data_IF_506585205300
#
_entry.id   IF_506585205300
#
_cell.length_a   1.000
_cell.length_b   1.000
_cell.length_c   1.000
_cell.angle_alpha   90.00
_cell.angle_beta   90.00
_cell.angle_gamma   90.00
#
_symmetry.space_group_name_H-M   'P 1'
#
loop_
_entity.id
_entity.type
_entity.pdbx_description
1 polymer ?
#
# COMPACT_ATOMS: atom_id res chain seq x y z
N UNK A 1 17.07 40.98 -20.24
CA UNK A 1 16.08 40.07 -19.37
C UNK A 1 16.71 40.13 -18.21
N UNK A 2 15.82 40.59 -17.18
CA UNK A 2 16.42 41.03 -15.75
C UNK A 2 16.00 39.71 -15.08
N UNK A 3 16.68 39.07 -14.43
CA UNK A 3 16.78 38.12 -13.07
C UNK A 3 17.38 38.47 -12.28
N UNK A 4 16.61 37.90 -10.89
CA UNK A 4 17.32 37.87 -9.50
C UNK A 4 16.53 36.79 -8.98
N UNK A 5 17.62 36.10 -8.46
CA UNK A 5 17.66 34.63 -7.63
C UNK A 5 17.05 35.10 -6.53
N UNK A 6 16.07 33.98 -5.85
CA UNK A 6 15.78 34.59 -4.28
C UNK A 6 16.12 33.49 -3.94
N UNK A 7 16.11 32.37 -4.34
CA UNK A 7 16.23 30.99 -3.33
C UNK A 7 16.44 29.98 -4.35
N UNK A 8 17.99 29.28 -3.66
CA UNK A 8 18.21 27.98 -4.52
C UNK A 8 17.34 26.64 -3.64
N UNK A 9 16.81 25.63 -4.12
CA UNK A 9 16.55 24.44 -3.42
C UNK A 9 17.39 23.86 -3.64
N UNK A 10 18.37 23.12 -2.65
CA UNK A 10 19.26 22.04 -2.41
C UNK A 10 18.46 20.61 -3.21
N UNK A 11 18.52 20.50 -4.54
CA UNK A 11 18.15 19.46 -5.19
C UNK A 11 19.56 18.03 -5.10
N UNK A 12 18.93 16.87 -4.91
CA UNK A 12 20.37 16.01 -5.28
C UNK A 12 20.24 15.65 -7.04
N UNK A 13 21.59 15.59 -7.51
CA UNK A 13 21.70 15.84 -8.94
C UNK A 13 22.28 16.70 -9.80
N UNK A 14 22.17 16.57 -11.00
CA UNK A 14 22.89 17.58 -11.99
C UNK A 14 22.28 18.47 -12.13
N UNK A 15 21.25 18.73 -11.67
CA UNK A 15 20.15 20.30 -12.06
C UNK A 15 20.25 20.85 -10.92
N UNK A 16 19.87 22.20 -11.51
CA UNK A 16 19.92 23.47 -10.23
C UNK A 16 18.01 23.62 -10.61
N UNK A 17 17.50 24.18 -8.82
CA UNK A 17 16.17 24.38 -9.08
C UNK A 17 16.04 25.52 -8.03
N UNK A 18 16.19 26.84 -8.79
CA UNK A 18 16.30 28.04 -8.49
C UNK A 18 14.08 29.15 -8.70
N UNK A 19 13.90 29.44 -7.35
CA UNK A 19 13.16 30.12 -6.95
C UNK A 19 13.29 31.91 -7.59
N UNK A 20 12.90 32.17 -8.41
CA UNK A 20 13.58 33.94 -8.99
C UNK A 20 12.31 34.44 -9.74
N UNK A 21 12.83 35.71 -9.93
CA UNK A 21 12.10 37.08 -11.12
C UNK A 21 12.81 36.77 -11.88
N UNK A 22 12.10 36.90 -13.25
CA UNK A 22 12.45 37.06 -14.59
C UNK A 22 11.41 38.16 -14.91
N UNK A 23 12.04 39.70 -15.26
CA UNK A 23 11.40 40.57 -15.93
C UNK A 23 9.95 40.79 -14.95
N UNK A 24 10.24 40.78 -13.51
CA UNK A 24 9.25 41.34 -12.62
C UNK A 24 7.70 39.94 -12.68
N UNK A 25 8.10 39.00 -13.21
CA UNK A 25 7.30 38.00 -12.57
C UNK A 25 7.91 36.75 -11.90
N UNK A 26 7.17 36.17 -10.99
CA UNK A 26 7.74 35.07 -10.14
C UNK A 26 7.83 33.83 -11.56
N UNK A 27 9.26 32.79 -11.44
CA UNK A 27 9.46 31.64 -11.94
C UNK A 27 10.14 30.84 -10.88
N UNK A 28 9.94 29.73 -11.76
CA UNK A 28 11.06 28.45 -11.05
C UNK A 28 12.08 28.17 -12.43
N UNK A 29 13.45 28.40 -12.21
CA UNK A 29 14.13 27.83 -12.76
C UNK A 29 14.48 26.35 -12.67
N UNK A 30 14.72 25.82 -14.23
CA UNK A 30 15.72 24.45 -13.45
C UNK A 30 16.47 24.49 -14.82
N UNK A 31 18.16 24.49 -14.22
CA UNK A 31 19.13 24.65 -15.03
C UNK A 31 19.76 23.38 -14.86
N UNK A 32 21.01 23.55 -14.94
CA UNK A 32 22.38 22.93 -14.15
C UNK A 32 23.18 23.29 -13.54
N UNK A 33 23.76 22.61 -12.84
CA UNK A 33 25.06 22.73 -11.71
C UNK A 33 26.12 22.82 -12.60
N UNK A 34 26.99 23.81 -12.18
CA UNK A 34 28.33 24.49 -12.74
C UNK A 34 28.85 23.06 -13.37
N UNK A 35 29.40 22.27 -12.28
CA UNK A 35 29.95 21.12 -13.17
C UNK A 35 29.46 20.26 -13.60
N UNK A 36 27.91 20.50 -14.42
CA UNK A 36 27.37 19.81 -15.30
C UNK A 36 26.95 21.01 -16.52
N UNK A 37 27.15 22.32 -16.61
CA UNK A 37 26.87 22.60 -17.88
C UNK A 37 27.61 22.35 -18.81
N UNK A 38 29.07 21.85 -18.47
CA UNK A 38 29.83 21.99 -20.02
C UNK A 38 29.83 20.55 -20.61
N UNK A 39 28.90 19.79 -20.25
CA UNK A 39 28.56 18.36 -20.87
C UNK A 39 27.52 18.27 -21.61
N UNK A 40 27.66 18.16 -22.65
CA UNK A 40 26.31 18.35 -23.72
C UNK A 40 25.66 17.55 -23.54
N UNK A 41 25.62 16.17 -22.83
CA UNK A 41 24.40 14.98 -22.45
C UNK A 41 23.76 15.83 -21.64
N UNK A 42 23.85 16.35 -20.38
CA UNK A 42 22.81 17.04 -19.50
C UNK A 42 22.16 17.73 -20.15
N UNK A 43 22.71 18.95 -20.93
CA UNK A 43 22.01 20.10 -21.76
C UNK A 43 21.19 19.50 -22.85
N UNK A 44 21.43 18.28 -23.61
CA UNK A 44 20.57 17.55 -24.21
C UNK A 44 19.33 17.13 -23.60
N UNK A 45 19.08 16.66 -22.26
CA UNK A 45 18.65 15.94 -21.76
C UNK A 45 17.38 17.31 -21.17
N UNK A 46 18.15 18.21 -20.82
CA UNK A 46 17.43 19.44 -20.12
C UNK A 46 16.51 19.52 -21.25
N UNK A 47 17.05 19.77 -22.33
CA UNK A 47 16.30 20.49 -23.93
C UNK A 47 15.52 19.08 -23.91
N UNK A 48 15.39 17.69 -23.94
CA UNK A 48 14.25 17.05 -23.87
C UNK A 48 13.39 16.91 -23.26
N UNK A 49 13.56 16.86 -22.01
CA UNK A 49 12.42 17.04 -20.81
C UNK A 49 11.96 18.05 -21.09
N UNK A 50 12.32 19.52 -21.60
CA UNK A 50 11.51 20.41 -21.67
C UNK A 50 10.81 20.67 -23.04
N UNK A 51 10.97 19.52 -24.01
CA UNK A 51 10.27 19.67 -25.62
C UNK A 51 9.40 18.49 -24.80
N UNK A 52 9.47 17.46 -24.40
CA UNK A 52 8.57 16.53 -23.73
C UNK A 52 7.09 17.25 -22.90
N UNK A 53 7.49 17.98 -21.89
CA UNK A 53 6.36 18.43 -20.77
C UNK A 53 5.86 20.32 -21.36
N UNK A 54 6.62 20.82 -22.30
CA UNK A 54 6.20 22.31 -22.69
C UNK A 54 4.83 22.67 -22.98
N UNK A 55 3.87 21.26 -23.66
CA UNK A 55 2.37 21.50 -24.23
C UNK A 55 1.77 21.06 -22.53
N UNK A 56 2.29 20.43 -21.67
CA UNK A 56 1.09 20.33 -20.26
C UNK A 56 0.42 21.45 -19.87
N UNK A 57 -0.40 20.94 -19.73
CA UNK A 57 -1.59 22.39 -19.24
C UNK A 57 -2.39 21.68 -18.56
N UNK A 58 -2.71 21.60 -16.99
CA UNK A 58 -3.21 20.85 -15.93
C UNK A 58 -2.92 21.78 -14.53
N UNK A 59 -4.42 21.72 -14.22
CA UNK A 59 -4.28 22.74 -12.91
C UNK A 59 -3.45 22.10 -11.70
N UNK A 60 -3.17 21.22 -11.73
CA UNK A 60 -2.42 20.41 -10.72
C UNK A 60 -0.74 20.46 -11.25
N UNK A 61 -0.60 21.00 -12.41
CA UNK A 61 0.96 21.06 -12.97
C UNK A 61 1.73 22.07 -12.95
N UNK A 62 2.63 22.62 -13.26
CA UNK A 62 3.42 23.89 -13.35
C UNK A 62 3.64 24.03 -14.59
N UNK A 63 3.30 25.03 -15.27
CA UNK A 63 3.62 25.51 -16.86
C UNK A 63 4.72 25.75 -17.11
N UNK A 64 5.27 24.85 -17.89
CA UNK A 64 6.79 25.24 -18.64
C UNK A 64 6.40 26.36 -19.80
N UNK A 65 7.42 27.94 -19.44
CA UNK A 65 6.95 28.73 -20.23
C UNK A 65 7.68 29.11 -21.59
N UNK A 66 9.00 28.36 -20.98
CA UNK A 66 10.74 28.63 -22.03
C UNK A 66 11.54 27.90 -21.67
N UNK A 67 12.70 27.98 -22.58
CA UNK A 67 13.53 27.49 -22.17
C UNK A 67 14.64 28.58 -22.51
N UNK A 68 15.38 28.96 -21.74
CA UNK A 68 16.11 30.80 -22.19
C UNK A 68 18.11 30.38 -21.77
N UNK A 69 17.96 31.26 -21.89
CA UNK A 69 19.97 31.51 -22.16
C UNK A 69 19.94 32.39 -21.00
N UNK A 70 20.57 31.62 -19.61
CA UNK A 70 20.50 32.97 -18.65
C UNK A 70 21.99 33.12 -18.39
N UNK A 71 22.40 34.19 -18.30
CA UNK A 71 24.02 34.86 -18.53
C UNK A 71 24.45 33.72 -17.13
N UNK A 72 25.88 33.60 -17.64
CA UNK A 72 25.97 32.52 -16.09
C UNK A 72 25.95 31.23 -15.64
N UNK A 73 24.61 30.92 -16.31
CA UNK A 73 23.55 29.22 -15.97
C UNK A 73 23.39 28.66 -16.94
N UNK A 74 23.96 29.04 -17.89
CA UNK A 74 23.70 28.33 -19.55
C UNK A 74 22.06 28.09 -19.80
N UNK A 75 21.75 27.26 -20.16
CA UNK A 75 20.07 26.79 -20.95
C UNK A 75 19.64 27.12 -19.79
N UNK A 76 18.62 26.85 -19.20
CA UNK A 76 17.45 27.02 -18.21
C UNK A 76 16.26 26.91 -18.72
N UNK A 77 14.76 25.69 -18.39
CA UNK A 77 13.62 25.83 -18.40
C UNK A 77 13.07 26.98 -17.12
N UNK A 78 12.51 27.92 -17.93
CA UNK A 78 11.56 28.57 -16.66
C UNK A 78 9.76 28.17 -16.91
N UNK A 79 9.54 28.27 -15.99
CA UNK A 79 8.53 27.59 -15.10
C UNK A 79 7.45 29.00 -14.34
N UNK A 80 5.96 29.16 -14.84
CA UNK A 80 5.48 29.78 -14.08
C UNK A 80 5.27 29.72 -12.24
N UNK A 81 5.71 30.36 -11.58
CA UNK A 81 5.20 30.61 -9.80
C UNK A 81 4.80 30.77 -9.63
N UNK A 82 3.44 30.03 -8.94
CA UNK A 82 2.28 31.09 -7.97
C UNK A 82 3.41 31.03 -6.20
N UNK A 83 3.10 32.08 -5.86
CA UNK A 83 2.96 31.90 -3.93
C UNK A 83 2.32 30.85 -3.22
N UNK A 84 3.65 30.25 -2.56
CA UNK A 84 3.22 28.74 -1.90
C UNK A 84 4.97 28.02 -1.42
N UNK A 85 4.85 26.70 -1.29
CA UNK A 85 5.81 26.48 -0.83
C UNK A 85 6.01 24.73 -1.00
N UNK A 86 7.20 23.94 -0.71
CA UNK A 86 7.48 22.71 -0.98
C UNK A 86 6.08 21.85 -0.23
N UNK A 87 6.05 20.63 -0.39
CA UNK A 87 5.68 19.60 0.52
C UNK A 87 6.35 19.46 1.20
N UNK A 88 7.58 19.35 1.42
CA UNK A 88 8.61 18.94 2.15
C UNK A 88 8.55 20.06 3.50
N UNK A 89 8.35 21.56 3.56
CA UNK A 89 7.55 22.42 3.90
C UNK A 89 6.36 22.51 4.76
N UNK A 90 5.44 21.59 4.22
CA UNK A 90 3.65 21.69 4.12
C UNK A 90 3.78 20.23 4.96
N UNK A 91 4.25 19.71 4.93
CA UNK A 91 4.67 18.32 5.80
C UNK A 91 4.80 18.87 7.31
N UNK A 92 6.10 19.44 7.54
CA UNK A 92 6.73 19.84 8.73
C UNK A 92 5.92 20.76 9.71
N UNK A 93 4.72 21.85 8.79
CA UNK A 93 3.72 22.51 9.20
C UNK A 93 2.71 21.54 10.41
N UNK A 94 2.77 20.15 10.12
CA UNK A 94 1.48 19.57 10.81
C UNK A 94 0.30 19.40 10.39
N UNK A 95 -0.21 19.19 9.15
CA UNK A 95 -1.83 19.20 8.74
C UNK A 95 -2.62 18.14 9.22
N UNK A 96 -3.97 18.35 8.72
CA UNK A 96 -5.10 17.36 9.17
C UNK A 96 -4.42 16.55 8.30
N UNK A 97 -5.60 15.03 8.35
CA UNK A 97 -5.42 13.97 7.97
C UNK A 97 -6.53 14.10 6.18
N UNK A 98 -7.81 15.42 6.57
CA UNK A 98 -7.99 15.84 5.83
C UNK A 98 -7.52 16.76 4.30
N UNK A 99 -6.74 17.57 5.09
CA UNK A 99 -5.78 18.24 4.20
C UNK A 99 -4.98 17.47 3.53
N UNK A 100 -4.15 16.47 4.23
CA UNK A 100 -3.32 15.46 3.63
C UNK A 100 -3.92 14.87 1.95
N UNK A 101 -5.17 14.47 2.58
CA UNK A 101 -6.05 13.60 1.62
C UNK A 101 -6.32 14.15 0.48
N UNK A 102 -6.55 15.84 0.56
CA UNK A 102 -7.02 16.49 -0.79
C UNK A 102 -5.55 16.88 -1.19
N UNK A 103 -4.33 16.90 -0.87
CA UNK A 103 -3.00 16.71 -1.13
C UNK A 103 -2.81 16.05 -1.99
N UNK A 104 -3.18 14.33 -2.01
CA UNK A 104 -2.58 12.87 -2.23
C UNK A 104 -3.62 12.84 -3.52
N UNK A 105 -4.92 13.47 -3.39
CA UNK A 105 -5.87 12.97 -4.27
C UNK A 105 -5.34 14.21 -5.91
N UNK A 106 -4.94 15.44 -5.26
CA UNK A 106 -4.94 15.78 -6.87
C UNK A 106 -3.16 15.93 -7.05
N UNK A 107 -2.20 15.69 -6.42
CA UNK A 107 -0.94 14.79 -6.84
C UNK A 107 -1.07 13.57 -7.59
N UNK A 108 -2.02 12.35 -7.33
CA UNK A 108 -2.44 11.45 -7.85
C UNK A 108 -3.14 12.03 -9.02
N UNK A 109 -4.16 13.15 -9.86
CA UNK A 109 -5.16 13.36 -10.90
C UNK A 109 -3.56 14.06 -11.75
N UNK A 110 -2.73 14.74 -11.09
CA UNK A 110 -1.64 15.14 -12.05
C UNK A 110 -0.96 13.87 -12.65
N UNK A 111 -0.78 13.11 -11.33
CA UNK A 111 0.25 12.14 -11.97
C UNK A 111 -0.59 11.14 -13.56
N UNK A 112 -1.96 11.59 -13.49
CA UNK A 112 -2.90 10.49 -13.82
C UNK A 112 -2.55 11.51 -15.49
N UNK A 113 -2.77 12.67 -15.43
CA UNK A 113 -2.84 13.78 -16.65
C UNK A 113 -1.36 13.64 -17.29
N UNK A 114 -0.37 12.86 -16.26
CA UNK A 114 1.05 12.83 -17.29
C UNK A 114 1.06 11.68 -18.29
N UNK A 115 0.35 10.44 -17.32
CA UNK A 115 0.37 9.32 -17.90
C UNK A 115 -0.48 9.14 -19.30
N UNK A 116 -1.94 9.62 -18.95
CA UNK A 116 -2.70 9.89 -19.78
C UNK A 116 -2.17 10.70 -21.39
N UNK A 117 -0.95 11.40 -21.23
CA UNK A 117 -0.20 11.75 -22.39
C UNK A 117 1.21 11.35 -22.76
N UNK A 118 0.98 9.94 -21.98
CA UNK A 118 2.25 8.86 -22.52
C UNK A 118 3.44 9.34 -21.96
N UNK A 119 3.52 9.72 -20.91
CA UNK A 119 4.92 10.31 -19.97
C UNK A 119 4.98 9.54 -18.40
N UNK A 120 5.83 9.49 -18.05
CA UNK A 120 6.14 9.13 -17.02
C UNK A 120 7.00 9.94 -16.29
N UNK A 121 6.34 10.44 -14.92
CA UNK A 121 7.02 11.54 -14.34
C UNK A 121 8.42 10.94 -13.59
N UNK A 122 8.71 9.64 -13.22
CA UNK A 122 9.91 9.10 -12.96
C UNK A 122 10.63 9.58 -12.24
N UNK A 123 10.00 10.50 -10.95
CA UNK A 123 10.82 10.88 -9.85
C UNK A 123 10.03 12.21 -9.33
N UNK A 124 8.88 11.59 -8.76
CA UNK A 124 8.49 12.06 -7.48
C UNK A 124 8.66 12.72 -6.47
N UNK A 125 8.88 13.47 -5.87
CA UNK A 125 9.00 13.78 -4.03
C UNK A 125 9.17 15.02 -3.70
N UNK A 126 9.14 14.67 -2.38
CA UNK A 126 8.41 16.34 -2.14
C UNK A 126 9.30 17.80 -2.05
N UNK A 127 9.74 17.85 -2.47
CA UNK A 127 11.00 19.10 -3.38
C UNK A 127 10.53 19.50 -4.78
N UNK A 128 9.68 18.69 -5.39
CA UNK A 128 9.53 18.88 -6.89
C UNK A 128 7.90 19.15 -6.55
N UNK A 129 6.93 19.18 -5.69
CA UNK A 129 6.12 19.63 -5.07
C UNK A 129 5.57 20.55 -4.47
N UNK A 130 4.80 21.32 -5.18
CA UNK A 130 4.63 22.57 -4.52
C UNK A 130 3.15 22.92 -3.78
N UNK A 131 2.78 23.62 -2.86
CA UNK A 131 1.36 24.08 -2.58
C UNK A 131 1.46 25.57 -2.02
N UNK A 132 0.34 25.93 -3.10
CA UNK A 132 -0.13 27.15 -3.44
C UNK A 132 -0.22 27.80 -1.85
N UNK A 133 -0.10 28.66 -1.23
CA UNK A 133 -0.69 29.33 -0.63
C UNK A 133 -2.03 29.95 -0.21
N UNK A 134 -2.74 30.57 -1.40
CA UNK A 134 -3.99 30.60 -1.37
C UNK A 134 -4.70 28.85 -2.23
N UNK A 135 -5.69 28.43 -1.07
CA UNK A 135 -6.53 27.27 -1.12
C UNK A 135 -5.56 25.90 -1.32
N UNK A 136 -4.23 25.78 -0.58
CA UNK A 136 -3.19 24.50 -0.45
C UNK A 136 -3.40 23.63 -1.73
N UNK A 137 -3.51 24.26 -2.91
CA UNK A 137 -3.65 23.35 -4.15
C UNK A 137 -2.39 22.81 -4.74
N UNK A 138 -2.02 21.61 -5.01
CA UNK A 138 -1.21 20.94 -6.16
C UNK A 138 -0.34 21.39 -6.53
N UNK A 139 0.82 21.78 -7.00
CA UNK A 139 1.87 21.98 -8.35
C UNK A 139 2.49 21.46 -8.34
N UNK A 140 2.65 20.23 -8.90
CA UNK A 140 3.77 19.50 -9.76
C UNK A 140 4.68 19.57 -10.85
N UNK A 141 5.99 20.18 -10.64
CA UNK A 141 6.62 20.39 -11.25
C UNK A 141 7.12 19.47 -12.40
N UNK A 142 6.44 19.09 -13.47
CA UNK A 142 6.94 17.75 -14.39
C UNK A 142 8.01 17.71 -14.94
N UNK A 143 9.08 17.50 -13.98
CA UNK A 143 10.68 17.51 -14.67
C UNK A 143 10.95 16.21 -13.77
N UNK A 144 11.94 15.21 -14.37
CA UNK A 144 12.73 14.25 -13.62
C UNK A 144 14.02 14.64 -13.08
N UNK A 145 14.63 14.83 -12.28
CA UNK A 145 16.25 15.09 -11.69
C UNK A 145 16.61 13.92 -12.13
N UNK A 146 18.03 14.48 -12.60
CA UNK A 146 18.80 13.35 -13.28
C UNK A 146 19.79 13.65 -12.03
N UNK A 147 20.09 11.93 -11.16
CA UNK A 147 21.01 11.45 -10.13
C UNK A 147 22.00 11.44 -10.65
N UNK A 148 22.98 11.43 -10.04
CA UNK A 148 24.61 10.99 -10.42
C UNK A 148 24.52 9.41 -9.46
N UNK A 149 25.40 8.21 -9.79
CA UNK A 149 25.78 7.27 -8.76
C UNK A 149 25.61 7.59 -7.69
N UNK A 150 26.59 8.42 -6.72
CA UNK A 150 27.43 8.35 -5.64
C UNK A 150 26.12 9.45 -4.44
N UNK A 151 24.83 10.14 -5.70
CA UNK A 151 23.75 10.79 -4.94
C UNK A 151 22.75 9.70 -4.98
N UNK A 152 22.41 8.61 -5.22
CA UNK A 152 21.36 7.30 -5.23
C UNK A 152 22.06 6.81 -3.91
N UNK A 153 22.80 6.72 -2.87
CA UNK A 153 23.18 6.75 -1.69
C UNK A 153 22.58 7.88 -0.42
N UNK A 154 22.29 8.84 -1.13
CA UNK A 154 21.21 9.90 -0.36
C UNK A 154 19.97 9.24 -0.28
N UNK A 155 19.40 8.44 0.86
CA UNK A 155 18.69 7.97 1.88
C UNK A 155 17.04 8.87 1.67
N UNK A 156 17.45 10.38 1.44
CA UNK A 156 16.43 11.28 1.16
C UNK A 156 15.78 11.53 0.45
N UNK A 157 16.34 10.88 -1.06
CA UNK A 157 15.62 10.91 -2.37
C UNK A 157 15.41 9.54 -2.20
N UNK A 158 16.22 8.96 -2.59
CA UNK A 158 16.28 7.32 -3.26
C UNK A 158 15.04 6.67 -2.16
N UNK A 159 14.43 6.92 -1.21
CA UNK A 159 13.38 6.18 -0.91
C UNK A 159 11.72 6.92 -1.53
N UNK A 160 11.93 7.50 -2.70
CA UNK A 160 10.75 7.77 -3.75
C UNK A 160 11.37 7.45 -4.68
N UNK A 161 12.15 6.47 -5.01
CA UNK A 161 12.27 6.07 -6.10
C UNK A 161 12.26 4.41 -6.26
N UNK A 162 11.25 4.26 -7.27
CA UNK A 162 10.58 2.77 -7.08
C UNK A 162 12.11 1.48 -7.49
N UNK A 163 12.00 0.90 -7.09
CA UNK A 163 13.27 -0.50 -7.42
C UNK A 163 13.45 -0.90 -8.59
N UNK A 164 12.53 -0.81 -9.70
CA UNK A 164 12.83 -0.81 -11.23
C UNK A 164 13.73 0.63 -11.22
N UNK A 165 13.44 1.40 -11.02
CA UNK A 165 14.30 3.02 -11.30
C UNK A 165 15.20 3.18 -10.82
N UNK A 166 16.26 2.40 -9.50
CA UNK A 166 17.31 1.60 -9.46
C UNK A 166 17.90 1.07 -10.19
N UNK A 167 17.42 -0.34 -10.57
CA UNK A 167 17.34 -1.49 -11.06
C UNK A 167 17.82 -0.77 -12.47
N UNK A 168 17.70 -0.10 -13.45
CA UNK A 168 17.38 0.34 -14.70
C UNK A 168 17.27 -0.88 -15.74
N UNK A 169 16.90 -1.93 -15.49
CA UNK A 169 16.60 -3.44 -16.19
C UNK A 169 15.20 -3.43 -17.15
N UNK A 170 14.41 -2.11 -16.77
CA UNK A 170 12.99 -2.21 -17.11
C UNK A 170 12.61 -0.66 -17.33
N UNK A 171 11.67 -0.67 -18.76
CA UNK A 171 11.16 0.50 -18.95
C UNK A 171 10.42 1.23 -17.56
N UNK A 172 10.14 2.21 -17.27
CA UNK A 172 9.64 3.21 -16.23
C UNK A 172 8.32 2.81 -17.01
N UNK A 173 6.83 2.67 -15.97
CA UNK A 173 5.49 3.22 -16.37
C UNK A 173 5.04 3.74 -15.18
N UNK A 174 3.80 3.86 -15.23
CA UNK A 174 2.77 4.36 -14.10
C UNK A 174 2.90 3.80 -12.95
N UNK A 175 3.76 2.61 -12.32
CA UNK A 175 3.68 2.01 -11.16
C UNK A 175 4.93 2.44 -10.55
N UNK A 176 6.11 2.98 -10.88
CA UNK A 176 6.96 3.79 -10.64
C UNK A 176 6.61 5.33 -10.12
N UNK A 177 5.83 6.13 -10.51
CA UNK A 177 5.03 7.34 -10.06
C UNK A 177 4.25 7.22 -8.80
N UNK A 178 3.47 5.47 -8.69
CA UNK A 178 2.69 5.00 -7.88
C UNK A 178 3.53 4.98 -6.40
N UNK A 179 4.74 4.36 -6.96
CA UNK A 179 5.49 3.87 -5.61
C UNK A 179 5.77 5.18 -4.97
N UNK A 180 6.44 6.19 -6.00
CA UNK A 180 6.52 7.71 -5.30
C UNK A 180 5.83 8.50 -4.51
N UNK A 181 4.38 8.39 -4.56
CA UNK A 181 3.12 8.92 -4.21
C UNK A 181 3.06 7.72 -2.83
N UNK A 182 2.62 6.76 -2.61
CA UNK A 182 2.69 5.52 -1.74
C UNK A 182 3.74 6.30 -0.44
N UNK A 183 5.15 6.24 -1.09
CA UNK A 183 6.23 7.10 -0.37
C UNK A 183 5.59 8.31 0.91
N UNK A 184 4.97 9.14 -0.25
CA UNK A 184 4.67 10.50 -0.21
C UNK A 184 3.34 10.16 1.26
N UNK A 185 2.37 9.06 0.81
CA UNK A 185 1.52 9.26 1.82
C UNK A 185 1.87 8.90 3.10
N UNK A 186 2.92 8.00 3.79
CA UNK A 186 3.46 7.94 4.51
C UNK A 186 4.26 8.94 5.14
N UNK A 187 5.22 10.14 4.24
CA UNK A 187 5.47 11.44 5.16
C UNK A 187 4.64 11.93 5.30
N UNK A 188 3.04 11.70 4.87
CA UNK A 188 2.21 13.02 5.31
C UNK A 188 1.01 11.99 6.12
N UNK A 189 1.96 11.20 6.83
CA UNK A 189 1.21 10.15 8.09
C UNK A 189 -0.19 9.76 7.97
N UNK A 190 -0.14 9.66 6.98
CA UNK A 190 -1.85 9.01 6.43
C UNK A 190 -1.80 7.56 7.37
N UNK A 191 -2.11 7.15 7.88
CA UNK A 191 -1.75 5.55 8.38
C UNK A 191 -2.73 5.07 8.29
N UNK A 192 -3.56 4.53 9.45
CA UNK A 192 -4.51 2.93 9.84
C UNK A 192 -5.35 2.61 8.69
N UNK A 193 -6.21 4.15 7.72
CA UNK A 193 -6.92 3.78 6.94
C UNK A 193 -6.70 3.84 5.74
N UNK A 194 -5.25 4.18 5.38
CA UNK A 194 -4.65 4.13 4.32
C UNK A 194 -3.68 2.69 3.92
N UNK A 195 -3.68 1.84 5.37
CA UNK A 195 -2.51 1.37 5.23
C UNK A 195 -2.53 0.44 3.94
N UNK A 196 -3.30 -0.31 3.32
CA UNK A 196 -3.49 -1.14 2.70
C UNK A 196 -3.26 -0.52 1.78
N UNK A 197 -3.66 0.55 1.29
CA UNK A 197 -3.35 1.75 -0.48
C UNK A 197 -2.04 1.59 -0.28
N UNK A 198 -1.12 2.20 0.83
CA UNK A 198 0.07 2.69 0.77
C UNK A 198 1.54 1.22 0.73
N UNK A 199 0.60 0.23 1.28
CA UNK A 199 1.04 -1.12 1.21
C UNK A 199 1.25 -1.78 -0.17
N UNK A 200 0.16 -1.11 -0.85
CA UNK A 200 0.07 -1.84 -2.23
C UNK A 200 0.88 -1.31 -3.38
N UNK A 201 0.64 0.36 -3.03
CA UNK A 201 1.32 1.38 -3.88
C UNK A 201 2.96 1.15 -3.67
N UNK A 202 3.38 0.95 -2.27
CA UNK A 202 4.60 0.78 -1.75
C UNK A 202 5.22 -1.25 -2.52
N UNK A 203 4.82 -1.49 -2.29
CA UNK A 203 5.23 -3.34 -3.06
C UNK A 203 6.55 -2.99 -3.88
N UNK A 204 7.64 -3.58 -2.94
CA UNK A 204 8.57 -3.67 -4.36
C UNK A 204 8.56 -4.81 -5.23
N UNK A 205 7.43 -5.59 -5.55
CA UNK A 205 7.29 -6.21 -6.68
C UNK A 205 6.11 -5.22 -7.95
N UNK A 206 6.66 -4.48 -8.51
CA UNK A 206 5.92 -3.80 -9.42
C UNK A 206 4.80 -4.43 -10.31
N UNK A 207 4.87 -5.95 -10.22
CA UNK A 207 3.40 -6.46 -9.83
C UNK A 207 1.80 -6.79 -9.39
N UNK A 208 2.47 -6.02 -7.94
CA UNK A 208 1.46 -6.05 -6.95
C UNK A 208 0.98 -4.70 -6.73
N UNK A 209 1.84 -3.57 -7.52
CA UNK A 209 0.93 -2.23 -7.31
C UNK A 209 -0.07 -2.03 -7.84
N UNK A 210 -0.68 -1.07 -7.88
CA UNK A 210 -1.48 -0.58 -8.93
C UNK A 210 -1.26 -0.25 -10.21
N UNK A 211 -2.26 -0.71 -11.27
CA UNK A 211 -1.55 -0.87 -13.22
C UNK A 211 -1.36 0.70 -13.14
N UNK A 212 -2.34 1.27 -12.51
CA UNK A 212 -2.88 2.94 -13.31
C UNK A 212 -3.60 3.77 -11.88
N UNK A 213 -3.10 5.10 -12.12
CA UNK A 213 -3.70 6.29 -10.81
C UNK A 213 -4.97 5.52 -10.73
N UNK A 214 -6.06 5.52 -11.69
CA UNK A 214 -7.45 5.60 -11.34
C UNK A 214 -7.49 4.43 -10.48
N UNK A 215 -7.48 3.25 -10.89
CA UNK A 215 -7.16 1.91 -9.73
C UNK A 215 -6.62 1.98 -8.14
N UNK A 216 -5.45 2.57 -8.33
CA UNK A 216 -5.37 3.40 -6.90
C UNK A 216 -6.13 4.83 -6.01
N UNK A 217 -6.74 6.02 -7.04
CA UNK A 217 -7.71 6.53 -6.24
C UNK A 217 -8.94 5.62 -5.84
N UNK A 218 -9.25 4.93 -6.75
CA UNK A 218 -10.50 4.44 -6.55
C UNK A 218 -10.70 3.60 -5.23
N UNK A 219 -9.39 2.71 -5.02
CA UNK A 219 -8.94 2.37 -3.70
C UNK A 219 -8.91 3.41 -2.08
N UNK A 220 -8.11 4.49 -3.32
CA UNK A 220 -7.93 5.61 -1.70
C UNK A 220 -9.02 6.42 -1.31
N UNK A 221 -9.79 6.50 -2.51
CA UNK A 221 -10.97 7.31 -2.16
C UNK A 221 -12.80 6.42 -0.86
N UNK A 222 -12.35 5.52 -1.92
CA UNK A 222 -13.58 4.57 -0.79
C UNK A 222 -13.16 4.33 0.72
N UNK A 223 -11.92 4.42 1.13
CA UNK A 223 -11.43 4.19 2.46
C UNK A 223 -11.84 5.20 3.35
N UNK A 224 -12.27 6.69 2.73
CA UNK A 224 -12.59 7.43 3.47
C UNK A 224 -14.13 7.67 3.48
N UNK A 225 -14.66 6.85 3.10
CA UNK A 225 -16.53 6.56 3.41
C UNK A 225 -16.49 5.56 4.64
N UNK A 226 -15.43 4.61 4.66
CA UNK A 226 -15.49 3.78 5.76
C UNK A 226 -15.08 4.05 6.78
N UNK A 227 -13.90 5.34 6.90
CA UNK A 227 -13.66 6.22 8.12
C UNK A 227 -14.86 7.03 8.84
N UNK A 228 -15.62 7.56 7.69
CA UNK A 228 -16.88 8.20 8.35
C UNK A 228 -17.61 7.34 8.87
N UNK A 229 -17.79 6.78 9.91
CA UNK A 229 -18.50 5.70 10.90
C UNK A 229 -19.82 5.38 9.86
N UNK A 230 -19.57 3.96 9.65
CA UNK A 230 -20.81 3.27 9.35
C UNK A 230 -21.81 3.43 10.53
N UNK A 231 -22.85 3.81 10.70
CA UNK A 231 -23.63 3.24 12.24
C UNK A 231 -23.46 2.45 12.34
N UNK A 232 -23.31 0.96 12.25
CA UNK A 232 -22.58 0.01 12.63
C UNK A 232 -21.64 -0.15 13.95
N UNK A 233 -20.73 0.44 13.73
CA UNK A 233 -19.41 0.82 14.61
C UNK A 233 -19.80 1.55 15.69
N UNK A 234 -20.32 2.55 15.95
CA UNK A 234 -21.46 2.99 17.01
C UNK A 234 -22.36 2.14 17.43
N UNK A 235 -22.77 1.29 16.97
CA UNK A 235 -23.65 0.38 17.52
C UNK A 235 -23.11 -0.78 18.45
N UNK A 236 -21.66 -1.10 17.88
CA UNK A 236 -20.50 -2.11 18.61
C UNK A 236 -20.13 -1.38 19.80
N UNK A 237 -19.38 -0.07 19.50
CA UNK A 237 -19.17 0.53 20.77
C UNK A 237 -19.87 0.76 22.29
N UNK A 238 -20.96 1.25 21.78
CA UNK A 238 -22.40 1.19 22.84
C UNK A 238 -22.71 0.00 23.53
N UNK A 239 -23.16 -1.09 22.72
CA UNK A 239 -22.58 -2.54 23.30
C UNK A 239 -21.81 -2.93 24.11
N UNK A 240 -20.32 -2.63 23.64
CA UNK A 240 -19.32 -2.94 24.54
C UNK A 240 -19.25 -1.75 26.05
N UNK A 241 -19.95 -0.84 26.27
CA UNK A 241 -20.04 0.41 26.79
C UNK A 241 -21.16 -0.33 27.82
N UNK A 242 -22.19 -0.41 27.57
CA UNK A 242 -23.25 -1.28 28.48
C UNK A 242 -22.91 -2.73 28.91
N UNK A 243 -22.32 -3.22 27.78
CA UNK A 243 -21.87 -4.55 28.94
C UNK A 243 -20.98 -4.55 29.52
N UNK A 244 -19.56 -3.83 29.58
CA UNK A 244 -18.74 -3.04 31.12
C UNK A 244 -19.66 -2.58 32.01
N UNK A 245 -20.75 -1.77 31.64
CA UNK A 245 -21.39 -0.93 32.52
C UNK A 245 -22.54 -2.30 33.51
N UNK A 246 -22.92 -3.05 32.86
CA UNK A 246 -23.48 -4.43 33.66
C UNK A 246 -22.68 -5.45 34.06
N UNK A 247 -21.31 -5.48 34.19
CA UNK A 247 -20.40 -6.34 34.12
C UNK A 247 -19.92 -5.66 35.89
N UNK A 248 -19.49 -4.20 35.82
CA UNK A 248 -19.57 -3.14 36.85
C UNK A 248 -20.40 -3.40 37.76
N UNK A 249 -21.75 -2.88 37.46
CA UNK A 249 -23.04 -3.41 38.12
C UNK A 249 -23.04 -4.84 39.04
N UNK A 250 -22.67 -5.95 38.25
CA UNK A 250 -22.92 -7.38 38.02
C UNK A 250 -21.20 -7.64 39.75
N UNK A 251 -20.51 -6.98 40.04
CA UNK A 251 -19.24 -6.78 40.70
C UNK A 251 -19.59 -6.34 41.29
N UNK A 252 -20.78 -4.91 41.95
CA UNK A 252 -20.46 -4.50 43.06
C UNK A 252 -21.94 -5.01 44.21
N UNK A 253 -22.98 -5.63 42.79
CA UNK A 253 -23.84 -6.94 43.32
C UNK A 253 -23.11 -7.78 44.19
N UNK A 254 -22.26 -8.43 43.82
CA UNK A 254 -21.57 -9.73 44.30
C UNK A 254 -20.83 -8.94 45.61
N UNK A 255 -19.99 -8.06 45.89
CA UNK A 255 -19.60 -7.49 46.89
C UNK A 255 -20.37 -6.93 47.94
N UNK A 256 -21.50 -6.57 47.07
CA UNK A 256 -22.83 -6.05 48.49
C UNK A 256 -23.16 -7.25 49.31
N UNK A 257 -23.36 -8.16 48.25
CA UNK A 257 -23.55 -9.96 49.35
C UNK A 257 -22.53 -10.58 49.76
N UNK A 258 -21.12 -10.06 50.27
CA UNK A 258 -20.29 -10.47 50.67
C UNK A 258 -20.21 -9.92 52.26
N UNK A 259 -21.06 -8.89 52.95
CA UNK A 259 -20.78 -8.24 53.99
C UNK A 259 -22.26 -8.95 55.16
N UNK A 260 -22.87 -9.28 54.43
CA UNK A 260 -24.07 -10.14 55.44
C UNK A 260 -23.84 -11.54 55.60
N UNK A 261 -23.41 -11.48 57.42
CA UNK A 261 -23.49 -12.29 58.38
C UNK A 261 -23.54 -14.23 57.94
N UNK A 262 -22.84 -14.71 59.34
CA UNK A 262 -23.30 -16.08 59.69
C UNK A 262 -22.88 -15.73 61.63
N UNK A 263 -23.30 -16.96 62.27
CA UNK A 263 -24.67 -17.69 62.37
C UNK A 263 -24.87 -17.85 64.10
N UNK A 264 -26.24 -18.61 64.09
CA UNK A 264 -26.50 -19.31 65.31
C UNK A 264 -27.46 -19.84 65.32
N UNK A 265 -27.82 -21.70 66.09
CA UNK A 265 -29.08 -21.87 66.94
C UNK A 265 -29.55 -23.11 65.95
N UNK A 266 -29.75 -23.96 66.55
CA UNK A 266 -30.36 -25.12 66.67
C UNK A 266 -31.93 -25.26 67.11
N UNK A 267 -32.67 -26.63 67.26
CA UNK A 267 -33.64 -26.91 66.40
C UNK A 267 -35.46 -27.29 66.96
N UNK A 268 -36.10 -27.44 65.81
CA UNK A 268 -37.49 -28.16 66.50
C UNK A 268 -38.39 -28.34 65.70
N UNK A 269 -38.07 -29.86 65.49
CA UNK A 269 -39.22 -30.49 64.93
C UNK A 269 -40.85 -30.12 65.33
N UNK A 270 -41.87 -29.64 64.20
CA UNK A 270 -42.86 -30.95 64.61
C UNK A 270 -43.94 -30.89 63.21
N UNK A 271 -44.92 -31.74 63.50
CA UNK A 271 -45.45 -32.54 62.15
C UNK A 271 -47.07 -31.55 61.40
N UNK A 272 -47.75 -32.41 60.65
CA UNK A 272 -48.77 -32.19 60.04
C UNK A 272 -49.21 -31.52 58.74
N UNK A 273 -50.40 -31.45 58.35
CA UNK A 273 -50.77 -32.60 57.39
C UNK A 273 -51.97 -32.06 56.05
N UNK A 274 -51.56 -33.02 55.21
CA UNK A 274 -53.11 -33.31 54.18
C UNK A 274 -53.53 -31.73 53.96
N UNK A 275 -53.64 -31.13 52.74
CA UNK A 275 -54.59 -32.33 51.97
C UNK A 275 -54.92 -32.16 50.41
N UNK A 276 -54.87 -32.90 49.54
CA UNK A 276 -55.16 -33.37 47.97
C UNK A 276 -55.61 -32.23 47.20
N UNK A 277 -55.35 -32.49 46.39
CA UNK A 277 -56.54 -33.10 44.99
C UNK A 277 -55.50 -32.89 43.62
N UNK A 278 -54.55 -33.70 42.87
CA UNK A 278 -55.89 -34.44 41.52
C UNK A 278 -56.33 -33.64 40.74
N UNK A 279 -55.69 -34.14 39.29
CA UNK A 279 -56.06 -34.95 38.52
C UNK A 279 -54.89 -35.40 37.76
N UNK A 280 -54.39 -36.30 37.47
CA UNK A 280 -54.47 -37.21 35.95
C UNK A 280 -54.64 -36.53 34.98
N UNK A 281 -54.12 -37.12 33.75
CA UNK A 281 -53.45 -38.21 33.38
C UNK A 281 -52.65 -38.16 32.56
N UNK A 282 -51.08 -38.81 32.34
CA UNK A 282 -50.99 -40.18 31.57
C UNK A 282 -51.19 -40.05 30.51
N UNK A 283 -49.85 -40.59 29.66
CA UNK A 283 -48.28 -41.05 29.70
C UNK A 283 -47.83 -41.31 28.49
N UNK A 284 -46.51 -41.43 28.47
CA UNK A 284 -45.75 -42.41 27.70
C UNK A 284 -46.11 -42.57 25.64
N UNK A 285 -44.60 -42.81 25.23
CA UNK A 285 -43.33 -43.07 25.35
C UNK A 285 -43.19 -43.54 23.60
N UNK A 286 -41.80 -43.23 23.10
CA UNK A 286 -40.84 -44.25 22.39
C UNK A 286 -41.52 -43.74 20.70
N UNK A 287 -39.92 -43.51 20.38
CA UNK A 287 -39.46 -43.73 19.26
C UNK A 287 -39.73 -44.87 18.50
N UNK A 288 -38.81 -44.95 17.43
CA UNK A 288 -38.43 -44.37 16.04
C UNK A 288 -38.97 -44.98 14.61
N UNK A 289 -38.90 -43.55 13.36
CA UNK A 289 -38.06 -43.80 12.25
C UNK A 289 -38.58 -44.76 11.38
N UNK A 290 -38.60 -44.45 9.69
CA UNK A 290 -38.17 -43.96 9.03
C UNK A 290 -39.34 -43.99 7.68
N UNK A 291 -38.76 -43.01 6.41
CA UNK A 291 -38.91 -42.95 5.45
C UNK A 291 -40.05 -41.95 4.30
N UNK A 292 -39.14 -40.86 4.06
CA UNK A 292 -39.42 -40.46 2.05
C UNK A 292 -40.76 -39.81 2.08
N UNK A 293 -40.85 -38.78 1.52
CA UNK A 293 -40.83 -38.51 0.41
C UNK A 293 -41.17 -36.78 -0.14
N UNK A 294 -40.07 -36.40 -1.24
CA UNK A 294 -40.19 -34.82 -2.05
C UNK A 294 -40.92 -33.78 -1.88
N UNK A 295 -39.79 -32.64 -1.50
CA UNK A 295 -40.25 -31.83 -3.11
C UNK A 295 -39.30 -30.92 -3.55
N UNK A 296 -39.09 -31.25 -4.64
CA UNK A 296 -38.75 -29.43 -5.79
C UNK A 296 -37.73 -28.49 -4.82
N UNK A 297 -36.67 -28.28 -5.82
CA UNK A 297 -36.19 -26.89 -5.81
C UNK A 297 -37.02 -26.39 -7.28
N UNK A 298 -36.33 -24.55 -7.36
CA UNK A 298 -36.37 -24.08 -8.68
C UNK A 298 -35.07 -23.96 -9.40
N UNK A 299 -34.82 -23.84 -10.40
CA UNK A 299 -33.96 -24.27 -11.90
C UNK A 299 -32.92 -23.11 -11.52
N UNK A 300 -31.69 -22.75 -11.62
CA UNK A 300 -30.74 -21.97 -12.72
C UNK A 300 -29.71 -22.28 -13.44
N UNK A 301 -29.84 -21.86 -14.54
CA UNK A 301 -29.01 -22.65 -15.95
C UNK A 301 -27.65 -23.03 -15.89
N UNK A 302 -27.69 -23.86 -17.08
CA UNK A 302 -26.56 -24.46 -17.51
C UNK A 302 -25.75 -23.41 -18.24
N UNK A 303 -24.31 -23.47 -17.97
CA UNK A 303 -23.64 -22.99 -19.52
C UNK A 303 -22.00 -23.71 -19.57
N UNK A 304 -21.91 -24.58 -20.28
CA UNK A 304 -21.35 -26.02 -20.90
C UNK A 304 -19.77 -25.31 -21.29
N UNK A 305 -18.61 -25.33 -21.17
CA UNK A 305 -17.45 -25.63 -21.68
C UNK A 305 -15.99 -24.98 -20.71
N UNK A 306 -14.87 -25.97 -20.60
CA UNK A 306 -14.46 -26.56 -21.67
C UNK A 306 -13.49 -27.45 -20.67
N UNK A 307 -13.43 -28.64 -21.29
CA UNK A 307 -12.53 -29.95 -20.76
C UNK A 307 -11.20 -29.76 -21.96
N UNK A 308 -10.16 -30.35 -21.30
CA UNK A 308 -9.08 -30.58 -21.76
C UNK A 308 -7.70 -29.49 -21.68
N UNK A 309 -7.36 -29.16 -20.32
CA UNK A 309 -5.84 -29.05 -20.37
C UNK A 309 -4.97 -30.13 -19.74
N UNK A 310 -3.80 -30.64 -20.62
CA UNK A 310 -2.99 -31.82 -19.92
C UNK A 310 -2.55 -31.31 -18.62
N UNK A 311 -2.55 -32.03 -17.54
CA UNK A 311 -1.93 -32.06 -16.84
C UNK A 311 -1.34 -30.41 -15.79
N UNK A 312 -2.41 -29.50 -15.67
CA UNK A 312 -2.05 -28.65 -14.99
C UNK A 312 -0.40 -28.49 -13.72
N UNK A 313 -0.89 -29.04 -13.31
CA UNK A 313 0.66 -29.13 -12.29
C UNK A 313 1.68 -30.21 -12.96
N UNK A 314 1.49 -30.93 -13.87
CA UNK A 314 2.99 -31.39 -14.84
C UNK A 314 3.73 -29.98 -15.40
N UNK A 315 3.15 -28.76 -15.85
CA UNK A 315 3.49 -27.97 -15.90
C UNK A 315 4.14 -26.57 -15.29
N UNK A 316 3.16 -26.73 -14.00
CA UNK A 316 3.24 -25.85 -12.91
C UNK A 316 4.58 -26.01 -12.08
N UNK A 317 4.53 -27.10 -11.68
CA UNK A 317 5.44 -27.92 -10.30
C UNK A 317 7.35 -27.97 -11.09
N UNK A 318 7.46 -28.00 -11.90
CA UNK A 318 8.78 -27.67 -12.75
C UNK A 318 9.25 -25.99 -12.98
N UNK A 319 8.39 -25.26 -13.17
CA UNK A 319 8.62 -23.76 -12.78
C UNK A 319 8.57 -23.31 -11.24
N UNK A 320 7.80 -23.90 -10.72
CA UNK A 320 8.41 -23.65 -9.39
C UNK A 320 9.25 -24.11 -8.40
N UNK A 321 10.21 -24.98 -8.66
CA UNK A 321 11.32 -25.71 -8.65
C UNK A 321 12.27 -24.41 -9.32
N UNK A 322 12.12 -24.06 -10.84
CA UNK A 322 12.79 -23.08 -10.85
C UNK A 322 12.79 -21.66 -9.97
N UNK A 323 11.64 -21.35 -9.94
CA UNK A 323 11.92 -20.00 -9.22
C UNK A 323 12.02 -20.19 -7.90
N UNK A 324 11.94 -21.25 -7.20
CA UNK A 324 12.74 -21.75 -5.77
C UNK A 324 13.95 -21.41 -5.72
N UNK A 325 14.81 -22.60 -6.78
CA UNK A 325 16.60 -22.04 -6.89
C UNK A 325 16.71 -20.96 -7.16
N UNK A 326 16.48 -19.57 -7.71
CA UNK A 326 16.20 -18.26 -7.45
C UNK A 326 16.06 -17.79 -6.36
N UNK A 327 15.26 -18.39 -5.37
CA UNK A 327 14.97 -17.49 -4.09
C UNK A 327 15.99 -18.19 -3.15
N UNK A 328 16.98 -19.64 -3.19
CA UNK A 328 17.81 -19.91 -2.64
C UNK A 328 19.38 -19.41 -3.72
N UNK A 329 19.56 -18.60 -4.31
CA UNK A 329 20.66 -18.09 -5.03
C UNK A 329 20.87 -16.68 -5.03
N UNK A 330 21.91 -16.01 -4.87
CA UNK A 330 23.52 -16.97 -4.33
C UNK A 330 23.68 -17.23 -2.89
N UNK A 331 22.83 -17.45 -1.98
CA UNK A 331 22.62 -17.54 -1.01
C UNK A 331 23.62 -18.62 -0.17
N UNK A 332 24.53 -18.25 0.27
CA UNK A 332 25.66 -20.06 1.34
C UNK A 332 25.44 -19.09 2.58
N UNK A 333 25.79 -20.12 3.22
CA UNK A 333 25.67 -19.51 5.29
C UNK A 333 27.31 -20.81 5.69
N UNK A 334 27.65 -20.68 4.38
CA UNK A 334 29.22 -21.79 4.84
C UNK A 334 30.23 -20.47 5.87
N UNK A 335 30.85 -21.17 6.41
CA UNK A 335 31.61 -19.75 7.12
C UNK A 335 30.84 -19.08 8.06
N UNK A 336 29.52 -18.93 8.33
CA UNK A 336 28.96 -17.76 8.83
C UNK A 336 28.97 -18.07 9.87
N UNK A 337 28.73 -17.10 11.39
CA UNK A 337 28.26 -17.16 12.56
C UNK A 337 27.03 -17.84 12.78
N UNK A 338 26.38 -18.03 13.68
CA UNK A 338 25.17 -18.86 13.88
C UNK A 338 24.43 -17.65 13.41
N UNK A 339 24.17 -16.67 14.25
CA UNK A 339 23.17 -15.50 14.01
C UNK A 339 23.26 -15.08 12.64
N UNK A 340 24.09 -15.31 12.03
CA UNK A 340 24.24 -14.41 10.30
C UNK A 340 23.38 -15.62 9.60
N UNK A 341 23.93 -17.27 9.95
CA UNK A 341 22.43 -17.84 9.32
C UNK A 341 21.59 -18.07 9.74
N UNK A 342 21.16 -17.60 11.28
CA UNK A 342 19.27 -17.52 11.36
C UNK A 342 18.89 -16.93 10.49
N UNK A 343 19.96 -15.40 10.59
CA UNK A 343 19.39 -14.36 9.38
C UNK A 343 18.85 -14.66 8.47
N UNK A 344 19.59 -15.56 7.51
CA UNK A 344 20.04 -15.59 5.97
C UNK A 344 18.50 -16.77 5.94
N UNK A 345 18.12 -17.71 7.01
CA UNK A 345 17.15 -18.68 7.04
C UNK A 345 15.92 -17.71 7.05
N UNK A 346 16.07 -16.53 7.86
CA UNK A 346 14.78 -15.95 7.98
C UNK A 346 14.10 -15.16 6.95
N UNK A 347 14.94 -14.89 6.26
CA UNK A 347 15.09 -14.43 4.77
C UNK A 347 14.64 -14.84 3.57
N UNK A 348 15.28 -16.71 3.65
CA UNK A 348 14.47 -17.26 2.86
C UNK A 348 13.22 -18.01 3.42
N UNK A 349 12.66 -18.03 4.33
CA UNK A 349 11.72 -18.13 4.77
C UNK A 349 10.61 -17.47 4.76
N UNK A 350 10.99 -15.74 4.49
CA UNK A 350 10.25 -14.81 4.33
C UNK A 350 9.92 -14.72 2.82
N UNK A 351 10.94 -14.99 1.79
CA UNK A 351 10.60 -14.95 0.63
C UNK A 351 9.96 -16.25 0.10
N UNK A 352 9.54 -17.33 0.66
CA UNK A 352 9.35 -18.67 0.35
C UNK A 352 8.06 -18.54 0.65
N UNK A 353 7.57 -17.65 1.99
CA UNK A 353 6.09 -17.57 2.41
C UNK A 353 5.30 -16.59 1.26
N UNK A 354 6.34 -15.14 0.49
CA UNK A 354 6.01 -14.50 -0.30
C UNK A 354 5.43 -15.26 -1.55
N UNK A 355 6.21 -15.57 -1.99
CA UNK A 355 5.98 -16.44 -3.19
C UNK A 355 5.10 -17.63 -3.47
N UNK A 356 4.85 -18.63 -2.24
CA UNK A 356 4.05 -19.57 -2.33
C UNK A 356 2.22 -18.66 -2.08
N UNK A 357 2.43 -17.55 -1.19
CA UNK A 357 0.90 -16.79 -1.31
C UNK A 357 0.51 -16.34 -2.71
N UNK A 358 1.76 -15.62 -3.56
CA UNK A 358 1.60 -14.93 -4.48
C UNK A 358 1.08 -16.23 -5.75
N UNK A 359 1.64 -17.09 -5.42
CA UNK A 359 1.77 -18.34 -6.80
C UNK A 359 -0.02 -18.70 -6.45
N UNK A 360 0.23 -18.99 -5.69
CA UNK A 360 -1.55 -19.28 -4.87
C UNK A 360 -2.88 -18.57 -5.38
N UNK A 361 -2.43 -17.19 -4.88
CA UNK A 361 -3.41 -16.05 -5.42
C UNK A 361 -3.56 -15.90 -6.99
N UNK A 362 -2.48 -16.11 -7.49
CA UNK A 362 -1.76 -15.98 -9.02
C UNK A 362 -2.95 -16.99 -10.08
N UNK A 363 -2.88 -18.12 -9.39
CA UNK A 363 -3.24 -19.76 -10.15
C UNK A 363 -5.00 -19.12 -9.48
N UNK A 364 -5.73 -18.72 -8.60
CA UNK A 364 -6.80 -18.54 -8.03
C UNK A 364 -7.79 -17.71 -9.01
N UNK A 365 -6.77 -16.74 -9.62
CA UNK A 365 -6.56 -15.78 -10.56
C UNK A 365 -7.08 -15.99 -11.83
N UNK A 366 -6.13 -16.93 -12.21
CA UNK A 366 -6.20 -17.36 -13.86
C UNK A 366 -6.85 -18.56 -14.03
N UNK A 367 -7.27 -19.34 -13.30
CA UNK A 367 -7.66 -20.28 -13.53
C UNK A 367 -8.55 -21.04 -12.54
N UNK A 368 -9.01 -20.29 -11.48
CA UNK A 368 -10.31 -20.27 -10.64
C UNK A 368 -9.45 -21.51 -9.15
N UNK A 369 -10.23 -21.54 -8.28
CA UNK A 369 -9.85 -22.19 -7.17
C UNK A 369 -9.08 -23.58 -7.40
N UNK A 370 -8.27 -24.20 -7.34
CA UNK A 370 -7.63 -25.26 -7.14
C UNK A 370 -9.12 -26.18 -6.62
N UNK A 371 -8.93 -27.80 -7.60
CA UNK A 371 -9.36 -28.79 -6.61
C UNK A 371 -8.76 -29.13 -5.01
N UNK A 372 -9.52 -29.54 -3.83
CA UNK A 372 -8.85 -29.81 -3.17
C UNK A 372 -7.59 -30.59 -3.26
N UNK A 373 -7.96 -32.03 -3.93
CA UNK A 373 -6.80 -33.06 -4.34
C UNK A 373 -5.71 -32.01 -5.10
N UNK A 374 -5.79 -31.36 -5.96
CA UNK A 374 -4.87 -30.61 -6.48
C UNK A 374 -3.90 -29.48 -5.96
N UNK A 375 -4.84 -28.87 -4.88
CA UNK A 375 -4.24 -28.28 -4.11
C UNK A 375 -3.38 -28.74 -2.81
N UNK A 376 -3.79 -29.77 -2.55
CA UNK A 376 -3.01 -30.93 -1.66
C UNK A 376 -1.67 -31.97 -2.14
N UNK A 377 -1.87 -31.99 -3.80
CA UNK A 377 -0.32 -32.41 -4.46
C UNK A 377 0.48 -31.53 -4.48
N UNK A 378 0.10 -30.29 -5.05
CA UNK A 378 0.76 -29.02 -5.32
C UNK A 378 1.51 -28.36 -4.22
N UNK A 379 0.76 -28.33 -2.81
CA UNK A 379 1.14 -28.27 -1.39
C UNK A 379 2.65 -29.29 -1.15
N UNK A 380 2.32 -30.59 -1.10
CA UNK A 380 3.09 -31.97 -1.06
C UNK A 380 4.43 -31.33 -1.32
N UNK A 381 4.24 -31.07 -2.94
CA UNK A 381 5.40 -30.70 -3.98
C UNK A 381 6.66 -29.94 -3.47
N UNK A 382 5.42 -28.62 -3.20
CA UNK A 382 6.05 -27.56 -2.52
C UNK A 382 6.75 -27.65 -1.26
N UNK A 383 6.73 -28.61 -0.57
CA UNK A 383 7.32 -28.22 1.12
C UNK A 383 8.39 -29.71 0.72
N UNK A 384 8.03 -30.88 -0.12
CA UNK A 384 9.03 -31.67 -0.18
C UNK A 384 10.26 -30.81 -1.00
N UNK A 385 10.35 -29.78 -1.88
CA UNK A 385 11.42 -29.09 -2.77
C UNK A 385 12.14 -28.52 -1.96
N UNK A 386 11.28 -27.33 -1.04
CA UNK A 386 11.62 -26.30 -0.11
C UNK A 386 12.36 -27.25 1.13
N UNK A 387 12.05 -28.31 1.88
CA UNK A 387 12.71 -29.03 2.47
C UNK A 387 14.03 -29.63 1.85
N UNK A 388 14.48 -30.25 0.82
CA UNK A 388 15.25 -30.47 0.34
C UNK A 388 16.26 -29.36 -0.38
N UNK A 389 15.87 -27.89 -0.58
CA UNK A 389 16.71 -26.77 -0.72
C UNK A 389 17.35 -26.45 0.64
N UNK A 390 16.62 -26.57 1.65
CA UNK A 390 17.11 -26.03 2.75
C UNK A 390 18.01 -26.83 3.63
N UNK A 391 17.52 -28.15 3.38
CA UNK A 391 18.92 -28.85 3.42
C UNK A 391 20.22 -29.07 2.77
N UNK A 392 20.01 -28.74 1.60
CA UNK A 392 21.00 -27.86 1.14
C UNK A 392 21.68 -26.82 1.35
N UNK A 393 21.15 -25.73 1.64
CA UNK A 393 21.92 -24.76 2.16
C UNK A 393 22.33 -24.72 3.59
N UNK A 394 22.03 -26.03 4.24
CA UNK A 394 22.55 -25.80 5.75
C UNK A 394 23.55 -26.93 5.70
N UNK A 395 23.93 -27.72 4.80
CA UNK A 395 25.30 -28.39 4.02
C UNK A 395 26.50 -27.33 3.81
#
# INVERSE_FOLDING_TARGET
MNITIEKEITTAGVNTLQEATLDGKPVLLIGLKATYREKPQYERDLRRQYERCKEFDYQYLMKMTALEEIDGQGPCIVLEREAGRTLDAYIKEGHTEEEYHSVAVQLAEALDYIHRNGAVHGMVCPQMIYITQQGDQVRLVPFRLYLTDALMESRAVSRYVAPEAEDGTVALDARADIFALGQILKDMQLTLPYSNVISCATSFARSERYIDVESFLADFDHRRSVSKGSPRSMIYVLAAIVVCLVIGAVIIFMKSRSEGSAPSGEPATEMADSTQQSDTLTQQSAAPQPVDTASQMPTANTAQGVQDQPDFLTSLVPQMHVDIDKIFQPLTVQGLSPDAKAAVVKQVNTRLTRYYKGLMRSIRNSHGALSTEDQAAFDKAYLDYVNAKKAQLMK
#
